data_IF_095625321002
#
_entry.id   IF_095625321002
#
_cell.length_a   1.000
_cell.length_b   1.000
_cell.length_c   1.000
_cell.angle_alpha   90.00
_cell.angle_beta   90.00
_cell.angle_gamma   90.00
#
_symmetry.space_group_name_H-M   'P 1'
#
loop_
_entity.id
_entity.type
_entity.pdbx_description
1 polymer ?
#
# COMPACT_ATOMS: atom_id res chain seq x y z
N UNK A 1 20.58 7.21 11.66
CA UNK A 1 20.23 8.46 11.12
C UNK A 1 20.16 8.47 9.56
N UNK A 2 20.92 8.13 9.71
CA UNK A 2 22.09 7.94 7.95
C UNK A 2 21.06 7.73 6.08
N UNK A 3 20.51 6.30 7.21
CA UNK A 3 19.70 5.42 6.02
C UNK A 3 18.46 6.11 5.46
N UNK A 4 17.67 6.63 6.51
CA UNK A 4 16.49 7.64 6.09
C UNK A 4 16.73 8.92 5.26
N UNK A 5 17.71 9.31 5.56
CA UNK A 5 18.27 10.61 4.75
C UNK A 5 18.61 10.45 3.36
N UNK A 6 19.64 9.21 3.31
CA UNK A 6 19.68 8.53 2.22
C UNK A 6 18.33 7.94 1.09
N UNK A 7 17.90 7.12 1.77
CA UNK A 7 16.63 7.00 1.18
C UNK A 7 15.35 8.17 0.69
N UNK A 8 15.48 9.31 1.77
CA UNK A 8 14.79 10.30 0.94
C UNK A 8 15.74 11.09 -0.14
N UNK A 9 16.42 11.02 -0.20
CA UNK A 9 17.44 11.82 -1.39
C UNK A 9 17.08 10.99 -2.46
N UNK A 10 16.66 9.62 -2.45
CA UNK A 10 16.64 9.03 -3.62
C UNK A 10 15.23 8.93 -4.18
N UNK A 11 14.36 9.32 -3.13
CA UNK A 11 12.50 9.35 -3.53
C UNK A 11 12.66 11.01 -3.79
N UNK A 12 13.56 11.67 -4.26
CA UNK A 12 13.22 13.16 -3.80
C UNK A 12 12.57 13.73 -4.58
N UNK A 13 12.88 13.08 -6.33
CA UNK A 13 11.86 12.95 -7.49
C UNK A 13 10.43 12.31 -7.58
N UNK A 14 10.53 11.67 -6.00
CA UNK A 14 8.75 11.14 -6.18
C UNK A 14 8.29 12.05 -5.19
N UNK A 15 9.05 12.66 -4.64
CA UNK A 15 7.82 13.33 -3.09
C UNK A 15 8.02 14.95 -3.62
N UNK A 16 8.91 14.87 -4.79
CA UNK A 16 8.35 16.61 -4.98
C UNK A 16 7.25 16.30 -6.43
N UNK A 17 6.72 15.17 -6.69
CA UNK A 17 5.62 15.03 -7.72
C UNK A 17 4.67 14.55 -6.85
N UNK A 18 4.89 14.05 -6.09
CA UNK A 18 3.36 13.74 -4.66
C UNK A 18 2.92 15.64 -4.40
N UNK A 19 4.33 16.32 -3.94
CA UNK A 19 3.39 17.68 -4.00
C UNK A 19 3.11 18.82 -5.17
N UNK A 20 3.50 18.34 -6.17
CA UNK A 20 3.19 19.23 -7.60
C UNK A 20 1.32 18.74 -7.81
N UNK A 21 1.79 17.41 -7.84
CA UNK A 21 0.08 17.13 -8.23
C UNK A 21 -0.71 16.66 -7.95
N UNK A 22 -1.88 17.48 -8.18
CA UNK A 22 -3.30 17.77 -7.49
C UNK A 22 -4.09 16.44 -7.28
N UNK A 23 -3.12 15.00 -7.59
CA UNK A 23 -4.06 13.75 -7.57
C UNK A 23 -3.31 13.60 -6.15
N UNK A 24 -4.49 12.44 -5.06
CA UNK A 24 -3.97 12.37 -4.11
C UNK A 24 -3.89 10.57 -4.20
N UNK A 25 -2.75 9.96 -4.27
CA UNK A 25 -2.82 8.24 -3.86
C UNK A 25 -3.64 8.03 -2.48
N UNK A 26 -4.33 8.66 -2.11
CA UNK A 26 -5.34 8.45 -0.72
C UNK A 26 -6.27 7.08 -1.29
N UNK A 27 -6.64 7.13 -2.18
CA UNK A 27 -7.77 6.11 -2.71
C UNK A 27 -6.63 4.51 -2.95
N UNK A 28 -5.69 4.83 -3.77
CA UNK A 28 -4.87 3.90 -3.63
C UNK A 28 -4.00 2.88 -2.37
N UNK A 29 -3.82 4.42 -1.24
CA UNK A 29 -3.77 3.75 0.08
C UNK A 29 -4.61 3.15 0.67
N UNK A 30 -6.17 3.59 0.94
CA UNK A 30 -7.28 2.61 1.21
C UNK A 30 -7.41 1.25 0.54
N UNK A 31 -7.08 1.10 -0.61
CA UNK A 31 -7.29 0.04 -1.48
C UNK A 31 -6.18 -0.97 -0.09
N UNK A 32 -5.19 -0.63 -0.34
CA UNK A 32 -3.87 -1.20 -0.13
C UNK A 32 -4.54 -1.70 1.70
N UNK A 33 -4.47 -0.53 2.08
CA UNK A 33 -4.64 -1.07 3.66
C UNK A 33 -5.61 -1.85 4.13
N UNK A 34 -7.09 -1.89 3.13
CA UNK A 34 -8.41 -2.97 2.81
C UNK A 34 -7.53 -4.34 2.79
N UNK A 35 -6.87 -4.57 1.72
CA UNK A 35 -5.64 -5.56 1.79
C UNK A 35 -5.16 -6.07 2.55
N UNK A 36 -4.52 -5.10 2.96
CA UNK A 36 -3.62 -5.79 4.10
C UNK A 36 -4.16 -6.34 5.41
N UNK A 37 -5.04 -5.39 5.50
CA UNK A 37 -6.62 -6.03 6.93
C UNK A 37 -6.69 -6.81 6.51
N UNK A 38 -6.79 -7.25 5.25
CA UNK A 38 -7.80 -8.90 4.84
C UNK A 38 -6.50 -9.81 5.35
N UNK A 39 -5.48 -10.08 4.70
CA UNK A 39 -4.72 -10.72 4.57
C UNK A 39 -3.90 -10.81 6.03
N UNK A 40 -4.10 -10.00 6.98
CA UNK A 40 -3.84 -9.49 8.19
C UNK A 40 -4.90 -10.77 9.30
N UNK A 41 -6.29 -10.43 8.84
CA UNK A 41 -7.24 -11.25 9.91
C UNK A 41 -6.97 -12.90 8.99
N UNK A 42 -5.98 -13.41 8.34
CA UNK A 42 -5.81 -15.00 7.38
C UNK A 42 -5.22 -15.21 8.19
N UNK A 43 -4.20 -14.76 9.39
CA UNK A 43 -2.94 -14.72 9.79
C UNK A 43 -1.87 -15.96 8.85
N UNK A 44 -1.70 -15.91 7.55
CA UNK A 44 -1.26 -16.27 6.26
C UNK A 44 -2.16 -17.76 5.87
N UNK A 45 -2.61 -18.18 6.55
CA UNK A 45 -3.60 -19.78 6.14
C UNK A 45 -4.15 -19.24 5.08
N UNK A 46 -4.19 -18.43 4.62
CA UNK A 46 -5.22 -18.32 2.93
C UNK A 46 -3.86 -18.58 1.66
N UNK A 47 -4.25 -19.50 1.20
CA UNK A 47 -3.82 -19.87 -0.34
C UNK A 47 -3.77 -18.89 -1.10
N UNK A 48 -3.72 -18.31 -1.86
CA UNK A 48 -4.26 -16.87 -3.60
C UNK A 48 -5.56 -17.54 -3.70
N UNK A 49 -5.99 -18.06 -3.77
CA UNK A 49 -7.58 -18.81 -4.48
C UNK A 49 -8.13 -18.11 -2.97
N UNK A 50 -8.40 -18.34 -1.61
CA UNK A 50 -8.65 -18.07 -0.63
C UNK A 50 -8.87 -16.66 -0.04
N UNK A 51 -7.63 -16.19 -0.77
CA UNK A 51 -7.37 -14.80 -0.72
C UNK A 51 -8.32 -14.09 -1.53
N UNK A 52 -7.85 -14.64 -2.76
CA UNK A 52 -9.03 -13.78 -4.04
C UNK A 52 -10.39 -13.93 -3.61
N UNK A 53 -11.03 -15.13 -2.97
CA UNK A 53 -12.29 -15.25 -2.87
C UNK A 53 -12.74 -14.35 -1.98
N UNK A 54 -11.70 -13.63 -0.93
CA UNK A 54 -12.21 -12.98 0.12
C UNK A 54 -12.21 -11.56 0.43
N UNK A 55 -11.11 -11.37 -1.14
CA UNK A 55 -11.25 -9.95 -1.67
C UNK A 55 -12.85 -9.55 -2.72
N UNK A 56 -13.25 -10.21 -3.23
CA UNK A 56 -14.39 -10.78 -4.60
C UNK A 56 -15.12 -10.70 -3.61
N UNK A 57 -15.58 -11.04 -2.34
CA UNK A 57 -16.84 -11.14 -1.93
C UNK A 57 -16.81 -9.79 -0.39
N UNK A 58 -15.75 -9.42 -0.02
CA UNK A 58 -15.68 -8.10 1.04
C UNK A 58 -15.82 -7.14 0.75
N UNK A 59 -14.93 -6.76 -0.23
CA UNK A 59 -14.48 -5.31 -1.13
C UNK A 59 -15.37 -5.32 -2.54
#
# INVERSE_FOLDING_TARGET
>A
METFAEGLEQDGAAVRAALTTPWRDAQAEDQITKLKLLKRQMYGRANFDLFRRRVLLTI
#
